data_IF_028642733868
#
_entry.id   IF_028642733868
#
_cell.length_a   1.000
_cell.length_b   1.000
_cell.length_c   1.000
_cell.angle_alpha   90.00
_cell.angle_beta   90.00
_cell.angle_gamma   90.00
#
_symmetry.space_group_name_H-M   'P 1'
#
loop_
_entity.id
_entity.type
_entity.pdbx_description
1 polymer ?
#
# COMPACT_ATOMS: atom_id res chain seq x y z
N UNK A 1 -44.83 -5.28 5.65
CA UNK A 1 -44.67 -6.66 5.09
C UNK A 1 -44.15 -7.28 6.51
N UNK A 2 -44.97 -8.18 7.62
CA UNK A 2 -44.36 -8.38 8.72
C UNK A 2 -43.01 -9.67 9.01
N UNK A 3 -42.92 -9.46 7.76
CA UNK A 3 -41.36 -10.54 8.29
C UNK A 3 -39.53 -9.96 7.76
N UNK A 4 -40.17 -8.85 8.59
CA UNK A 4 -38.58 -8.26 9.16
C UNK A 4 -38.44 -8.18 10.41
N UNK A 5 -39.38 -8.02 11.04
CA UNK A 5 -39.07 -8.16 12.88
C UNK A 5 -38.59 -9.50 13.05
N UNK A 6 -37.36 -9.89 13.12
CA UNK A 6 -36.93 -10.83 14.33
C UNK A 6 -35.64 -11.63 13.09
N UNK A 7 -34.82 -10.98 12.59
CA UNK A 7 -33.13 -11.04 12.72
C UNK A 7 -32.24 -10.94 13.68
N UNK A 8 -32.18 -11.27 14.35
CA UNK A 8 -31.25 -11.50 15.46
C UNK A 8 -29.88 -10.95 14.53
N UNK A 9 -29.57 -9.90 14.82
CA UNK A 9 -27.98 -9.91 14.24
C UNK A 9 -27.11 -10.29 15.38
N UNK A 10 -26.41 -11.36 14.25
CA UNK A 10 -25.30 -11.74 14.85
C UNK A 10 -24.72 -11.51 15.82
N UNK A 11 -24.54 -11.69 17.10
CA UNK A 11 -23.62 -11.01 18.09
C UNK A 11 -22.29 -11.32 17.73
N UNK A 12 -21.60 -10.17 17.59
CA UNK A 12 -20.14 -9.42 17.08
C UNK A 12 -19.39 -11.04 17.08
N UNK A 13 -19.52 -11.86 15.90
CA UNK A 13 -18.22 -12.65 16.14
C UNK A 13 -17.00 -11.62 16.43
N UNK A 14 -16.85 -12.03 17.78
CA UNK A 14 -15.42 -11.54 18.01
C UNK A 14 -14.49 -10.93 16.67
N UNK A 15 -14.22 -9.78 16.45
CA UNK A 15 -12.90 -9.28 15.72
C UNK A 15 -11.44 -10.08 15.71
N UNK A 16 -10.81 -10.14 14.50
CA UNK A 16 -9.69 -11.13 15.06
C UNK A 16 -9.39 -11.35 16.55
N UNK A 17 -9.15 -11.74 16.75
CA UNK A 17 -8.69 -12.29 18.20
C UNK A 17 -6.79 -11.62 17.73
N UNK A 18 -6.56 -10.95 18.63
CA UNK A 18 -4.85 -10.60 18.20
C UNK A 18 -4.17 -10.16 17.43
N UNK A 19 -4.63 -9.19 16.92
CA UNK A 19 -3.97 -8.07 16.07
C UNK A 19 -3.16 -7.34 16.42
N UNK A 20 -2.17 -7.55 15.73
CA UNK A 20 -0.74 -6.66 16.80
C UNK A 20 -1.11 -5.33 17.00
N UNK A 21 -0.67 -4.66 17.80
CA UNK A 21 -1.17 -2.96 18.02
C UNK A 21 0.69 -2.42 16.99
N UNK A 22 -0.07 -1.54 15.78
CA UNK A 22 0.45 -0.90 15.00
C UNK A 22 1.41 0.23 15.44
N UNK A 23 3.02 0.25 15.70
CA UNK A 23 3.71 1.08 15.74
C UNK A 23 3.51 2.75 15.20
N UNK A 24 3.31 2.54 13.71
CA UNK A 24 2.92 3.39 13.14
C UNK A 24 1.84 2.93 12.03
N UNK A 25 0.91 3.85 11.50
CA UNK A 25 0.15 3.62 10.32
C UNK A 25 0.27 4.24 9.37
N UNK A 26 0.51 4.49 8.12
CA UNK A 26 0.34 4.94 7.33
C UNK A 26 -1.59 4.84 6.47
N UNK A 27 -1.65 5.93 5.57
CA UNK A 27 -2.45 6.02 4.79
C UNK A 27 -2.03 5.41 3.42
N UNK A 28 -2.38 4.53 2.72
CA UNK A 28 -2.01 4.09 1.13
C UNK A 28 -3.21 4.37 0.08
N UNK A 29 -2.70 5.81 -0.89
CA UNK A 29 -3.38 6.02 -1.93
C UNK A 29 -3.44 5.63 -3.06
N UNK A 30 -3.53 4.51 -3.43
CA UNK A 30 -4.25 4.31 -5.13
C UNK A 30 -4.46 4.68 -6.29
N UNK A 31 -3.95 5.83 -7.41
CA UNK A 31 -4.40 6.03 -8.28
C UNK A 31 -3.63 5.81 -9.72
N UNK A 32 -4.59 5.17 -10.14
CA UNK A 32 -4.83 4.95 -11.50
C UNK A 32 -4.66 6.47 -12.87
N UNK A 33 -3.52 6.84 -13.32
CA UNK A 33 -3.36 8.22 -14.03
C UNK A 33 -3.46 8.36 -15.42
N UNK A 34 -2.95 7.21 -16.42
CA UNK A 34 -3.84 7.12 -18.05
C UNK A 34 -4.21 5.57 -18.14
N UNK A 35 -5.06 5.74 -19.22
CA UNK A 35 -5.34 3.94 -19.22
C UNK A 35 -5.03 4.56 -21.09
N UNK A 36 -3.81 4.35 -21.78
CA UNK A 36 -4.30 4.13 -23.27
C UNK A 36 -4.74 3.35 -23.97
N UNK A 37 -5.70 2.90 -23.45
CA UNK A 37 -6.62 1.97 -23.88
C UNK A 37 -7.69 2.80 -24.38
N UNK A 38 -8.32 2.73 -25.95
CA UNK A 38 -9.65 2.84 -26.18
C UNK A 38 -10.33 2.14 -25.86
N UNK A 39 -11.17 2.66 -24.57
CA UNK A 39 -12.27 2.30 -23.95
C UNK A 39 -13.39 1.68 -25.19
N UNK A 40 -13.39 -0.03 -25.03
CA UNK A 40 -14.66 -0.77 -25.73
C UNK A 40 -15.78 0.22 -25.82
N UNK A 41 -16.02 0.48 -27.18
CA UNK A 41 -17.61 1.45 -27.70
C UNK A 41 -18.46 1.20 -27.12
N UNK A 42 -18.71 -0.33 -26.72
CA UNK A 42 -19.92 -1.01 -26.32
C UNK A 42 -19.69 -1.33 -24.72
N UNK A 43 -19.86 -0.74 -23.86
CA UNK A 43 -19.26 -0.98 -22.24
C UNK A 43 -20.94 -1.64 -21.80
N UNK A 44 -20.84 -2.78 -21.17
CA UNK A 44 -21.86 -3.61 -20.63
C UNK A 44 -22.44 -2.74 -19.53
N UNK A 45 -23.44 -3.29 -19.24
CA UNK A 45 -24.19 -2.12 -17.64
C UNK A 45 -22.58 -1.92 -16.88
N UNK A 46 -22.10 -3.02 -16.20
CA UNK A 46 -20.78 -2.71 -15.39
C UNK A 46 -20.20 -2.02 -15.50
N UNK A 47 -20.02 -2.51 -16.73
CA UNK A 47 -18.49 -1.14 -17.27
C UNK A 47 -18.70 0.30 -17.23
N UNK A 48 -19.85 0.91 -17.78
CA UNK A 48 -20.43 2.44 -17.62
C UNK A 48 -20.17 2.74 -15.90
N UNK A 49 -20.63 1.52 -15.29
CA UNK A 49 -21.06 2.01 -13.43
C UNK A 49 -19.86 2.62 -13.26
N UNK A 50 -18.78 1.09 -13.53
CA UNK A 50 -17.37 0.92 -13.32
C UNK A 50 -16.17 2.73 -14.28
N UNK A 51 -16.52 2.78 -15.29
CA UNK A 51 -16.43 3.97 -15.41
C UNK A 51 -17.13 5.46 -14.59
N UNK A 52 -17.85 5.43 -14.73
CA UNK A 52 -18.05 6.31 -13.58
C UNK A 52 -17.52 6.42 -12.12
N UNK A 53 -17.10 5.15 -12.16
CA UNK A 53 -17.02 4.82 -10.43
C UNK A 53 -14.76 5.25 -10.58
N UNK A 54 -14.56 5.10 -11.73
CA UNK A 54 -12.88 5.32 -12.29
C UNK A 54 -12.75 6.67 -12.25
N UNK A 55 -13.56 7.68 -12.89
CA UNK A 55 -13.62 8.87 -13.65
C UNK A 55 -12.45 9.92 -12.40
N UNK A 56 -12.46 9.53 -11.22
CA UNK A 56 -11.99 10.44 -10.28
C UNK A 56 -11.54 9.31 -8.43
N UNK A 57 -11.30 8.00 -8.79
CA UNK A 57 -10.94 8.00 -7.34
C UNK A 57 -9.72 7.06 -7.50
N UNK A 58 -9.58 7.59 -5.81
CA UNK A 58 -8.47 6.94 -4.87
C UNK A 58 -9.04 5.53 -4.67
N UNK A 59 -8.07 4.44 -4.38
CA UNK A 59 -8.04 3.47 -3.67
C UNK A 59 -7.46 3.94 -2.27
N UNK A 60 -8.28 3.77 -0.63
CA UNK A 60 -7.53 3.66 0.05
C UNK A 60 -7.36 2.26 0.65
N UNK A 61 -6.41 2.22 1.39
CA UNK A 61 -5.53 1.13 2.51
C UNK A 61 -4.71 1.49 3.39
N UNK A 62 -4.09 0.89 4.38
CA UNK A 62 -3.62 1.31 5.02
C UNK A 62 -2.15 0.58 5.57
N UNK A 63 -0.82 1.21 5.56
CA UNK A 63 0.18 0.49 6.12
C UNK A 63 0.46 0.70 7.60
N UNK A 64 0.07 -0.74 8.23
CA UNK A 64 1.09 -1.26 9.46
C UNK A 64 2.28 -1.64 9.28
N UNK A 65 2.94 -0.79 10.25
CA UNK A 65 4.37 -0.49 10.84
C UNK A 65 4.51 -1.04 12.06
N UNK A 66 4.90 -2.46 12.49
CA UNK A 66 5.08 -3.01 13.74
C UNK A 66 6.51 -2.37 14.66
N UNK A 67 6.58 -2.27 15.60
CA UNK A 67 7.72 -1.90 16.16
C UNK A 67 8.75 -2.60 16.09
N UNK A 68 8.84 -3.16 15.64
CA UNK A 68 10.49 -4.10 14.45
C UNK A 68 10.80 -3.25 13.60
N UNK A 69 9.69 -3.12 12.33
CA UNK A 69 9.42 -2.39 11.20
C UNK A 69 10.31 -0.80 11.98
N UNK A 70 9.35 -0.16 12.78
CA UNK A 70 10.06 1.43 13.29
C UNK A 70 11.34 1.78 14.03
N UNK A 71 11.57 0.31 14.46
CA UNK A 71 12.93 0.44 15.10
C UNK A 71 14.15 0.43 14.04
N UNK A 72 13.84 -0.22 13.25
CA UNK A 72 14.94 -1.02 11.61
C UNK A 72 15.09 0.22 10.65
N UNK A 73 13.82 0.93 11.06
CA UNK A 73 14.23 2.11 9.82
C UNK A 73 14.85 3.58 10.79
N UNK A 74 15.00 4.06 12.13
CA UNK A 74 15.19 4.63 13.31
C UNK A 74 16.76 5.73 12.71
N UNK A 75 16.70 6.56 12.74
CA UNK A 75 17.89 6.89 12.06
C UNK A 75 18.73 7.83 13.61
N UNK A 76 18.47 7.80 14.79
CA UNK A 76 19.03 8.50 15.60
C UNK A 76 20.34 8.09 15.56
N UNK A 77 20.94 7.08 15.32
CA UNK A 77 22.63 6.68 15.31
C UNK A 77 23.30 6.98 13.94
N UNK A 78 22.12 7.35 13.08
CA UNK A 78 23.18 7.71 11.52
C UNK A 78 23.37 8.93 11.26
N UNK A 79 24.42 8.95 10.59
CA UNK A 79 24.92 10.34 10.46
C UNK A 79 24.29 11.23 8.59
N UNK A 80 24.64 12.46 9.00
CA UNK A 80 24.30 12.76 7.78
C UNK A 80 25.04 12.48 6.68
N UNK A 81 24.09 11.89 5.37
CA UNK A 81 25.04 11.14 4.28
C UNK A 81 25.01 9.75 4.45
N UNK A 82 24.84 9.14 5.49
CA UNK A 82 24.61 7.68 5.53
C UNK A 82 23.49 7.39 5.08
N UNK A 83 23.98 6.36 4.32
CA UNK A 83 22.92 5.12 3.78
C UNK A 83 23.04 3.83 4.21
N UNK A 84 21.61 3.27 4.59
CA UNK A 84 20.99 2.19 4.53
C UNK A 84 19.64 1.34 4.13
N UNK A 85 19.64 0.22 3.85
CA UNK A 85 19.03 -0.47 3.62
C UNK A 85 17.71 -1.01 4.29
N UNK A 86 16.02 -0.36 3.98
CA UNK A 86 14.90 -1.22 5.13
C UNK A 86 15.67 -2.63 4.95
N UNK A 87 14.89 -3.12 5.97
CA UNK A 87 14.28 -4.80 5.57
C UNK A 87 13.72 -5.43 4.86
N UNK A 88 14.87 -6.28 3.99
CA UNK A 88 14.07 -6.84 2.85
C UNK A 88 12.50 -7.45 2.75
N UNK A 89 12.08 -7.82 4.04
CA UNK A 89 11.12 -8.21 4.26
C UNK A 89 9.39 -7.12 4.31
N UNK A 90 10.29 -6.00 4.62
CA UNK A 90 9.78 -4.72 4.79
C UNK A 90 9.16 -4.51 3.30
N UNK A 91 10.63 -4.52 2.27
CA UNK A 91 10.27 -3.84 1.59
C UNK A 91 9.33 -4.97 0.44
N UNK A 92 9.32 -6.42 0.50
CA UNK A 92 8.80 -6.92 -0.10
C UNK A 92 7.12 -7.11 0.91
N UNK A 93 6.95 -6.48 1.57
CA UNK A 93 5.77 -6.61 2.24
C UNK A 93 4.80 -5.49 1.88
N UNK A 94 5.48 -4.43 1.75
CA UNK A 94 4.69 -3.21 1.11
C UNK A 94 4.44 -3.91 -0.75
N UNK A 95 5.38 -4.20 -1.55
CA UNK A 95 5.27 -4.34 -2.49
C UNK A 95 4.54 -5.33 -3.16
N UNK A 96 4.29 -6.47 -2.01
CA UNK A 96 3.19 -7.50 -2.42
C UNK A 96 1.91 -7.05 -1.74
N UNK A 97 1.43 -6.48 -0.83
CA UNK A 97 0.21 -6.26 -0.41
C UNK A 97 -0.54 -4.85 -0.51
N UNK A 98 0.82 -3.74 -0.81
CA UNK A 98 0.07 -2.23 -0.63
C UNK A 98 0.59 -1.52 -2.16
N UNK A 99 2.03 -2.52 -3.13
CA UNK A 99 1.98 -1.84 -4.78
C UNK A 99 0.71 -2.38 -5.33
N UNK A 100 -0.04 -2.09 -5.37
CA UNK A 100 -1.60 -3.38 -6.36
C UNK A 100 -2.34 -2.22 -6.86
N UNK A 101 -3.13 -2.60 -7.70
CA UNK A 101 -4.13 -1.55 -8.14
C UNK A 101 -5.28 -2.06 -7.21
N UNK A 102 -5.59 -1.22 -6.53
CA UNK A 102 -7.45 -0.77 -5.20
C UNK A 102 -7.84 0.14 -5.90
N UNK A 103 -7.98 0.84 -6.86
CA UNK A 103 -8.55 1.55 -7.93
C UNK A 103 -9.86 0.85 -8.48
N UNK A 104 -9.58 -0.38 -9.27
CA UNK A 104 -10.56 -0.60 -10.49
C UNK A 104 -10.92 -1.93 -9.93
N UNK A 105 -11.13 -2.32 -8.73
CA UNK A 105 -11.72 -3.46 -7.79
C UNK A 105 -10.98 -3.81 -6.87
N UNK A 106 -11.03 -5.17 -5.67
CA UNK A 106 -10.65 -5.65 -4.87
C UNK A 106 -8.80 -6.22 -5.20
N UNK A 107 -8.01 -5.54 -4.53
CA UNK A 107 -6.13 -5.45 -5.32
C UNK A 107 -6.06 -7.46 -4.98
N UNK A 108 -5.80 -8.06 -6.08
CA UNK A 108 -5.07 -9.56 -6.06
C UNK A 108 -3.54 -9.40 -5.98
N UNK A 109 -3.46 -9.49 -4.21
CA UNK A 109 -1.85 -9.79 -3.88
C UNK A 109 -0.90 -10.43 -5.06
N UNK A 110 0.37 -9.91 -4.85
CA UNK A 110 1.25 -10.59 -5.37
C UNK A 110 1.69 -11.63 -4.00
N UNK A 111 2.34 -13.12 -4.23
CA UNK A 111 2.97 -14.09 -3.79
C UNK A 111 4.38 -13.49 -3.81
N UNK A 112 5.04 -13.82 -2.31
CA UNK A 112 6.44 -14.25 -2.34
C UNK A 112 7.31 -14.44 -3.84
N UNK A 113 6.71 -15.64 -4.37
CA UNK A 113 7.92 -15.87 -5.59
C UNK A 113 7.85 -14.57 -7.11
N UNK A 114 6.50 -13.98 -6.54
CA UNK A 114 6.27 -12.79 -8.26
C UNK A 114 6.58 -11.73 -7.79
N UNK A 115 7.75 -11.31 -6.10
CA UNK A 115 8.53 -10.41 -6.34
C UNK A 115 9.67 -10.31 -6.60
N UNK A 116 9.94 -10.20 -8.03
CA UNK A 116 11.34 -10.20 -8.45
C UNK A 116 12.59 -9.39 -7.67
N UNK A 117 11.95 -8.16 -7.33
CA UNK A 117 12.50 -7.08 -7.06
C UNK A 117 11.94 -6.29 -6.09
N UNK A 118 12.48 -5.96 -4.67
CA UNK A 118 11.56 -4.90 -3.83
C UNK A 118 13.04 -4.08 -2.82
N UNK A 119 13.33 -3.01 -3.42
CA UNK A 119 14.43 -1.94 -2.35
C UNK A 119 13.92 -1.03 -2.24
N UNK A 120 14.38 -0.65 -0.75
CA UNK A 120 14.29 0.68 -0.36
C UNK A 120 15.77 1.18 0.08
N UNK A 121 16.35 1.80 0.08
CA UNK A 121 17.30 2.49 0.75
C UNK A 121 17.18 3.96 1.13
N UNK A 122 17.85 4.28 2.03
CA UNK A 122 17.79 5.80 2.93
C UNK A 122 18.82 6.21 3.33
N UNK A 123 18.68 7.48 3.17
CA UNK A 123 19.69 8.61 3.45
C UNK A 123 19.55 9.62 4.08
N UNK A 124 20.07 9.99 5.24
CA UNK A 124 20.30 11.18 6.32
C UNK A 124 20.79 12.47 5.68
N UNK A 125 19.78 13.17 5.16
CA UNK A 125 19.70 14.55 4.34
C UNK A 125 20.69 15.03 5.03
N UNK A 126 19.50 15.48 6.62
CA UNK A 126 20.16 16.66 7.39
C UNK A 126 19.51 16.36 9.04
N UNK A 127 20.06 16.99 10.31
CA UNK A 127 20.03 16.77 11.55
C UNK A 127 20.49 18.37 12.51
N UNK A 128 18.73 18.88 12.66
CA UNK A 128 18.64 20.09 12.87
C UNK A 128 17.77 20.08 14.59
N UNK A 129 18.32 20.34 15.51
CA UNK A 129 17.41 20.27 16.70
C UNK A 129 16.84 19.55 17.05
N UNK A 130 17.07 17.57 17.10
CA UNK A 130 16.51 16.97 17.10
C UNK A 130 15.82 16.67 16.11
N UNK A 131 15.44 17.11 14.82
CA UNK A 131 14.90 16.66 13.74
C UNK A 131 15.81 15.85 12.64
N UNK A 132 15.34 15.01 12.04
CA UNK A 132 16.42 14.38 11.11
C UNK A 132 15.50 13.91 10.13
N UNK A 133 15.93 14.61 8.66
CA UNK A 133 15.51 14.72 7.68
C UNK A 133 16.34 13.36 6.62
N UNK A 134 15.35 12.77 6.29
CA UNK A 134 15.75 11.18 5.29
C UNK A 134 15.21 11.52 3.87
N UNK A 135 15.90 11.20 3.20
CA UNK A 135 15.45 10.70 1.59
C UNK A 135 15.03 9.34 1.65
N UNK A 136 14.09 8.35 0.88
CA UNK A 136 14.18 7.19 0.69
C UNK A 136 13.56 7.16 -0.38
N UNK A 137 14.57 6.36 -1.59
CA UNK A 137 14.18 5.92 -2.55
C UNK A 137 14.43 4.10 -2.75
N UNK A 138 13.34 3.27 -4.00
CA UNK A 138 13.94 2.07 -3.90
C UNK A 138 12.93 1.91 -5.57
N UNK A 139 13.09 0.35 -5.95
CA UNK A 139 12.74 0.48 -6.89
C UNK A 139 12.00 -1.15 -7.27
N UNK A 140 10.92 -1.56 -7.60
CA UNK A 140 10.29 -2.53 -7.25
C UNK A 140 10.13 -3.30 -8.97
N UNK A 141 9.85 -5.02 -8.83
CA UNK A 141 9.32 -5.35 -9.97
C UNK A 141 8.33 -6.56 -9.13
N UNK A 142 7.19 -6.64 -9.96
CA UNK A 142 6.24 -7.61 -9.61
C UNK A 142 6.06 -8.14 -10.88
N UNK A 143 6.03 -9.90 -10.68
CA UNK A 143 4.40 -10.51 -11.91
C UNK A 143 4.33 -11.66 -11.54
N UNK A 144 2.95 -11.49 -11.68
CA UNK A 144 2.03 -12.91 -11.75
C UNK A 144 1.64 -13.04 -12.52
N UNK A 145 1.80 -14.63 -12.49
CA UNK A 145 1.49 -15.60 -13.92
C UNK A 145 0.19 -15.60 -13.78
N UNK A 146 -0.78 -16.91 -14.67
CA UNK A 146 -1.95 -17.46 -14.62
C UNK A 146 -2.94 -17.17 -15.23
N UNK A 147 -4.69 -17.66 -14.57
CA UNK A 147 -5.41 -17.07 -15.61
C UNK A 147 -5.79 -15.58 -15.12
N UNK A 148 -5.22 -14.79 -14.64
CA UNK A 148 -4.85 -13.56 -14.37
C UNK A 148 -3.83 -12.85 -14.31
N UNK A 149 -2.72 -12.60 -15.23
CA UNK A 149 -1.62 -12.52 -15.14
C UNK A 149 -1.35 -10.93 -15.09
N UNK A 150 -0.74 -10.57 -13.92
CA UNK A 150 -0.32 -8.87 -13.49
C UNK A 150 0.95 -8.74 -13.44
N UNK A 151 1.51 -7.51 -14.18
CA UNK A 151 3.07 -6.83 -13.92
C UNK A 151 2.81 -5.74 -13.26
N UNK A 152 3.77 -5.01 -12.51
CA UNK A 152 4.23 -3.62 -11.87
C UNK A 152 5.43 -3.41 -11.66
N UNK A 153 5.83 -2.96 -12.43
CA UNK A 153 7.37 -2.42 -11.96
C UNK A 153 7.35 -0.63 -11.91
N UNK A 154 8.13 -0.22 -11.32
CA UNK A 154 8.62 0.96 -10.93
C UNK A 154 9.52 1.18 -9.93
N UNK A 155 9.28 3.16 -9.65
CA UNK A 155 10.23 3.27 -8.61
C UNK A 155 9.94 4.14 -6.81
N UNK A 156 10.43 4.05 -6.14
CA UNK A 156 9.52 4.51 -5.08
C UNK A 156 10.31 5.74 -4.61
N UNK A 157 9.98 7.50 -4.54
CA UNK A 157 10.87 8.52 -4.02
C UNK A 157 9.78 8.45 -3.12
N UNK A 158 10.74 9.00 -1.89
CA UNK A 158 10.37 10.17 -0.76
C UNK A 158 11.04 10.72 0.58
N UNK A 159 10.11 10.96 1.34
CA UNK A 159 10.43 11.99 2.26
C UNK A 159 9.96 11.47 3.74
N UNK A 160 10.97 11.48 4.55
CA UNK A 160 10.33 10.91 5.79
C UNK A 160 11.15 11.75 6.86
N UNK A 161 10.74 12.20 8.28
CA UNK A 161 11.01 13.05 8.85
C UNK A 161 10.96 12.77 10.89
N UNK A 162 12.09 12.55 11.39
CA UNK A 162 11.70 11.82 12.54
C UNK A 162 12.02 13.08 13.83
N UNK A 163 11.83 12.87 14.38
CA UNK A 163 11.77 13.99 16.27
C UNK A 163 12.30 12.46 16.84
N UNK A 164 13.85 13.24 17.07
CA UNK A 164 14.67 12.06 17.71
C UNK A 164 14.30 12.67 19.74
N UNK A 165 13.76 13.41 20.15
CA UNK A 165 13.05 13.64 21.15
C UNK A 165 11.99 12.93 21.69
N UNK A 166 10.72 13.11 20.68
CA UNK A 166 9.45 12.47 20.92
C UNK A 166 9.58 11.11 20.34
N UNK A 167 10.79 10.69 19.78
CA UNK A 167 11.15 9.58 19.13
C UNK A 167 9.28 8.92 18.50
N UNK A 168 9.15 10.07 17.19
CA UNK A 168 8.23 10.19 16.64
C UNK A 168 8.66 10.44 15.08
N UNK A 169 8.33 9.30 14.41
CA UNK A 169 7.93 10.56 12.61
C UNK A 169 6.78 11.23 13.02
N UNK A 170 7.13 12.33 12.08
CA UNK A 170 6.50 13.40 11.92
C UNK A 170 6.05 13.38 10.65
N UNK A 171 6.45 12.86 9.57
CA UNK A 171 6.44 13.25 8.21
C UNK A 171 7.22 11.88 7.73
N UNK A 172 6.08 10.89 6.70
CA UNK A 172 6.15 10.14 5.99
C UNK A 172 5.43 9.99 4.62
N UNK A 173 5.98 10.41 3.92
CA UNK A 173 6.21 11.12 2.53
C UNK A 173 6.47 9.53 1.38
N UNK A 174 5.61 8.79 0.81
CA UNK A 174 6.62 7.84 0.26
C UNK A 174 5.87 7.61 -1.10
N UNK A 175 5.98 7.71 -2.70
CA UNK A 175 5.47 7.50 -3.74
C UNK A 175 5.74 6.37 -4.34
N UNK A 176 5.13 5.87 -4.95
CA UNK A 176 5.49 4.95 -6.20
C UNK A 176 4.91 4.88 -7.24
N UNK A 177 5.71 5.38 -7.96
CA UNK A 177 5.42 5.47 -9.83
C UNK A 177 5.59 3.70 -10.53
N UNK A 178 4.89 3.39 -11.61
CA UNK A 178 5.33 2.86 -12.36
C UNK A 178 4.04 2.93 -13.41
N UNK A 179 4.61 1.45 -14.42
CA UNK A 179 3.81 1.07 -15.39
C UNK A 179 3.37 -0.40 -14.81
N UNK A 180 2.00 -0.39 -14.97
CA UNK A 180 0.74 -1.81 -14.31
C UNK A 180 0.64 -2.06 -15.75
N UNK A 181 0.30 -4.06 -15.61
CA UNK A 181 -0.49 -4.47 -16.71
C UNK A 181 -1.27 -5.08 -16.16
N UNK A 182 -2.31 -5.56 -17.08
CA UNK A 182 -3.47 -7.14 -16.63
C UNK A 182 -4.50 -6.17 -15.93
N UNK A 183 -5.14 -7.35 -15.72
CA UNK A 183 -6.26 -7.23 -14.50
C UNK A 183 -6.22 -8.50 -13.52
N UNK A 184 -6.76 -7.87 -11.96
CA UNK A 184 -7.07 -8.78 -11.09
C UNK A 184 -8.02 -9.79 -11.15
N UNK A 185 -8.26 -10.79 -10.87
CA UNK A 185 -9.26 -11.46 -10.73
C UNK A 185 -10.51 -11.20 -10.16
N UNK A 186 -10.67 -9.57 -8.97
CA UNK A 186 -11.47 -9.27 -8.57
C UNK A 186 -11.60 -7.99 -9.52
N UNK A 187 -11.10 -7.63 -10.74
CA UNK A 187 -11.22 -6.42 -11.30
C UNK A 187 -11.92 -6.90 -12.78
N UNK A 188 -13.34 -7.75 -12.74
CA UNK A 188 -13.41 -8.32 -14.03
C UNK A 188 -14.12 -7.04 -15.11
N UNK A 189 -14.52 -5.90 -14.70
CA UNK A 189 -15.19 -5.06 -15.65
C UNK A 189 -13.54 -3.63 -16.09
N UNK A 190 -11.89 -4.33 -15.85
CA UNK A 190 -11.02 -3.39 -16.31
C UNK A 190 -10.62 -4.03 -17.43
N UNK A 191 -10.01 -3.06 -18.15
CA UNK A 191 -9.34 -3.31 -19.21
C UNK A 191 -8.09 -4.33 -18.75
N UNK A 192 -7.60 -5.49 -19.83
CA UNK A 192 -6.27 -6.00 -19.85
C UNK A 192 -4.90 -5.65 -19.75
N UNK A 193 -5.32 -4.02 -20.48
CA UNK A 193 -3.80 -3.45 -20.82
C UNK A 193 -2.97 -2.72 -20.09
N UNK A 194 -2.14 -1.76 -20.54
CA UNK A 194 -1.02 -1.24 -20.01
C UNK A 194 -1.70 0.06 -19.15
N UNK A 195 -1.39 0.32 -18.01
CA UNK A 195 -1.59 1.97 -17.34
C UNK A 195 -0.81 2.63 -16.47
N UNK A 196 -0.72 3.66 -15.90
CA UNK A 196 0.08 3.96 -14.85
C UNK A 196 -0.55 4.13 -14.32
N UNK A 197 0.35 3.46 -12.67
CA UNK A 197 -0.26 3.54 -11.05
C UNK A 197 0.82 3.86 -10.26
N UNK A 198 0.39 4.90 -9.80
CA UNK A 198 0.42 5.69 -8.75
C UNK A 198 0.19 5.13 -7.40
N UNK A 199 1.00 4.71 -6.29
CA UNK A 199 0.81 4.45 -4.89
C UNK A 199 1.03 5.52 -3.88
N UNK A 200 1.06 6.62 -3.15
CA UNK A 200 1.31 7.48 -2.08
C UNK A 200 0.95 6.83 -0.67
N UNK A 201 2.23 7.06 -0.09
CA UNK A 201 2.02 7.02 1.29
C UNK A 201 2.28 8.32 2.30
N UNK A 202 1.22 7.83 3.06
CA UNK A 202 1.50 9.63 4.26
C UNK A 202 1.02 8.89 5.70
N UNK A 203 1.38 9.50 6.56
CA UNK A 203 0.96 9.71 8.29
C UNK A 203 -0.49 10.25 7.87
N UNK A 204 -1.63 9.51 8.91
CA UNK A 204 -2.97 9.96 9.07
C UNK A 204 -3.12 11.60 9.19
N UNK A 205 -3.96 11.90 8.93
CA UNK A 205 -3.87 13.37 9.63
C UNK A 205 -4.88 13.04 11.18
N UNK A 206 -5.40 12.25 11.21
CA UNK A 206 -5.54 11.43 12.86
C UNK A 206 -5.57 9.68 13.02
N UNK A 207 -6.23 9.75 14.21
CA UNK A 207 -5.93 8.68 14.70
C UNK A 207 -7.27 7.35 14.70
N UNK A 208 -7.92 7.57 13.76
CA UNK A 208 -9.07 6.87 13.28
C UNK A 208 -8.73 5.36 12.21
N UNK A 209 -7.43 5.73 11.34
CA UNK A 209 -6.66 4.88 10.63
C UNK A 209 -5.88 3.63 11.96
N UNK A 210 -5.67 4.23 12.47
CA UNK A 210 -5.11 2.96 13.72
C UNK A 210 -6.06 1.95 14.03
N UNK A 211 -7.40 2.10 13.92
CA UNK A 211 -8.36 1.07 14.07
C UNK A 211 -8.85 0.22 12.62
N UNK A 212 -8.12 0.55 11.80
CA UNK A 212 -8.32 0.29 10.28
C UNK A 212 -7.38 -0.82 10.19
N UNK A 213 -7.93 -2.33 10.14
CA UNK A 213 -6.66 -3.05 9.60
C UNK A 213 -6.28 -2.94 7.86
N UNK A 214 -5.17 -3.22 7.49
CA UNK A 214 -4.65 -3.43 6.25
C UNK A 214 -5.38 -4.26 5.46
N UNK A 215 -5.25 -3.98 4.22
CA UNK A 215 -6.59 -5.18 3.39
C UNK A 215 -5.48 -6.08 3.15
N UNK A 216 -4.25 -6.31 2.91
CA UNK A 216 -3.37 -7.49 3.29
C UNK A 216 -3.38 -8.25 4.49
N UNK A 217 -4.08 -7.66 5.92
CA UNK A 217 -4.24 -8.63 6.94
C UNK A 217 -5.09 -9.77 6.74
N UNK A 218 -6.19 -9.82 5.90
CA UNK A 218 -6.53 -11.03 5.18
C UNK A 218 -5.63 -12.33 5.48
N UNK A 219 -4.10 -12.05 4.93
CA UNK A 219 -3.49 -13.37 5.04
C UNK A 219 -2.28 -12.61 5.99
N UNK A 220 -2.62 -12.95 7.08
CA UNK A 220 -1.68 -12.59 8.24
C UNK A 220 -0.73 -12.90 8.73
N UNK A 221 -0.59 -14.22 8.47
CA UNK A 221 0.43 -15.29 8.66
C UNK A 221 1.47 -14.17 7.78
N UNK A 222 1.39 -14.07 6.30
CA UNK A 222 2.14 -13.86 5.16
C UNK A 222 1.79 -12.33 5.15
N UNK A 223 1.09 -11.55 6.16
CA UNK A 223 1.47 -9.93 5.83
C UNK A 223 2.44 -9.57 7.27
N UNK A 224 2.55 -10.62 8.01
CA UNK A 224 3.05 -10.00 9.48
C UNK A 224 4.87 -11.02 9.39
N UNK A 225 4.76 -11.89 8.96
CA UNK A 225 6.02 -13.18 8.75
C UNK A 225 6.85 -12.02 8.04
N UNK A 226 8.11 -11.95 8.50
CA UNK A 226 9.46 -11.40 7.91
C UNK A 226 9.24 -11.94 6.68
#
# INVERSE_FOLDING_TARGET
DPSIRGREVPKETTGPRNLPTPALVLNVYSRVSSTNQKVDPEPNHLAREMDRFNRTRTGLDHLWLTERDTRLLDPRQRKVGERWHAPLYLARRIARFHLVDNVRGEPDHYGQKDVAKAQLELEVLSRNEGVVEIQIEGSFRMTKSGPYPTRFDGRLDGRLVYNTQSRKWIRFDLLAQGISTGRGRYTPGAPDGTFELTVAFEIPPDDFAVKIPPQGMRHRDQYLTP
#
